data_IF_480602996247
#
_entry.id   IF_480602996247
#
_cell.length_a   1.000
_cell.length_b   1.000
_cell.length_c   1.000
_cell.angle_alpha   90.00
_cell.angle_beta   90.00
_cell.angle_gamma   90.00
#
_symmetry.space_group_name_H-M   'P 1'
#
loop_
_entity.id
_entity.type
_entity.pdbx_description
1 polymer ?
#
# COMPACT_ATOMS: atom_id res chain seq x y z
N UNK A 1 8.00 19.47 7.55
CA UNK A 1 7.84 19.13 6.28
C UNK A 1 6.13 19.46 6.04
N UNK A 2 6.30 20.55 5.12
CA UNK A 2 5.24 20.77 4.00
C UNK A 2 4.83 19.62 2.81
N UNK A 3 3.62 19.07 3.59
CA UNK A 3 3.18 18.31 2.22
C UNK A 3 2.02 18.67 1.06
N UNK A 4 1.98 20.27 1.25
CA UNK A 4 1.03 20.81 0.46
C UNK A 4 1.12 20.75 -0.95
N UNK A 5 -0.06 20.13 -1.49
CA UNK A 5 0.34 20.08 -3.21
C UNK A 5 0.84 18.87 -3.48
N UNK A 6 1.72 17.58 -2.48
CA UNK A 6 2.03 16.52 -3.07
C UNK A 6 0.72 15.50 -3.16
N UNK A 7 0.83 15.19 -4.05
CA UNK A 7 -0.56 13.95 -4.76
C UNK A 7 0.45 12.12 -4.30
N UNK A 8 1.64 12.12 -4.30
CA UNK A 8 1.93 10.83 -3.99
C UNK A 8 3.12 10.90 -3.40
N UNK A 9 3.46 10.14 -2.48
CA UNK A 9 4.53 9.51 -1.53
C UNK A 9 4.93 8.06 -1.81
N UNK A 10 6.16 7.62 -2.43
CA UNK A 10 6.64 6.00 -2.53
C UNK A 10 7.75 6.14 -1.65
N UNK A 11 7.35 4.62 -1.11
CA UNK A 11 7.83 4.37 -0.59
C UNK A 11 9.09 3.28 -0.73
N UNK A 12 10.16 2.93 -0.85
CA UNK A 12 11.04 2.02 -1.75
C UNK A 12 10.87 0.99 -0.38
N UNK A 13 10.71 -0.41 -0.42
CA UNK A 13 11.47 -1.53 0.24
C UNK A 13 12.73 -2.57 -0.63
N UNK A 14 14.23 -2.04 -0.32
CA UNK A 14 15.04 -2.56 -0.71
C UNK A 14 15.34 -3.79 -0.83
N UNK A 15 14.51 -4.62 0.12
CA UNK A 15 14.36 -5.51 0.43
C UNK A 15 13.11 -5.70 1.51
N UNK A 16 12.58 -7.16 1.26
CA UNK A 16 11.13 -7.08 1.66
C UNK A 16 11.45 -6.97 3.23
N UNK A 17 12.33 -7.90 4.25
CA UNK A 17 12.51 -7.57 5.50
C UNK A 17 12.92 -5.99 5.85
N UNK A 18 12.89 -4.97 5.05
CA UNK A 18 13.01 -3.49 5.41
C UNK A 18 11.93 -3.11 5.91
N UNK A 19 11.59 -3.03 7.27
CA UNK A 19 10.34 -2.51 7.96
C UNK A 19 10.04 -0.61 7.90
N UNK A 20 11.49 0.33 7.32
CA UNK A 20 11.18 1.17 8.12
C UNK A 20 10.49 2.25 7.26
N UNK A 21 9.47 1.38 5.95
CA UNK A 21 8.75 1.83 4.90
C UNK A 21 7.34 1.83 5.98
N UNK A 22 7.04 0.86 6.47
CA UNK A 22 5.90 0.45 7.15
C UNK A 22 5.46 1.68 7.95
N UNK A 23 6.60 2.09 9.06
CA UNK A 23 6.79 2.78 10.31
C UNK A 23 6.55 4.68 9.27
N UNK A 24 6.76 5.04 8.03
CA UNK A 24 6.78 5.68 7.33
C UNK A 24 5.86 6.19 7.06
N UNK A 25 5.02 4.93 6.50
CA UNK A 25 3.44 4.90 6.15
C UNK A 25 2.72 5.31 7.14
N UNK A 26 2.81 4.81 8.25
CA UNK A 26 2.07 4.74 9.53
C UNK A 26 2.01 6.47 10.08
N UNK A 27 3.18 7.12 9.87
CA UNK A 27 3.64 8.30 10.48
C UNK A 27 2.82 9.47 9.34
N UNK A 28 2.96 9.32 8.26
CA UNK A 28 2.61 9.96 7.07
C UNK A 28 0.56 10.21 7.07
N UNK A 29 0.23 8.95 7.42
CA UNK A 29 -1.12 8.80 7.39
C UNK A 29 -1.61 9.01 8.44
N UNK A 30 -1.45 8.86 9.35
CA UNK A 30 -2.20 8.91 10.74
C UNK A 30 -1.53 9.97 11.60
N UNK A 31 -0.04 10.59 11.72
CA UNK A 31 0.45 11.99 12.11
C UNK A 31 0.10 12.96 11.62
N UNK A 32 0.60 12.78 10.48
CA UNK A 32 0.61 13.96 9.41
C UNK A 32 -0.61 13.98 8.63
N UNK A 33 -1.66 13.21 8.52
CA UNK A 33 -2.61 13.54 8.43
C UNK A 33 -2.85 13.30 6.43
N UNK A 34 -1.57 13.21 5.68
CA UNK A 34 -1.01 12.96 4.18
C UNK A 34 -2.25 12.09 3.95
N UNK A 35 -2.77 13.11 2.47
CA UNK A 35 -4.22 12.77 2.00
C UNK A 35 -4.07 11.96 0.49
N UNK A 36 -2.71 12.28 -0.06
CA UNK A 36 -2.47 11.68 -1.08
C UNK A 36 -1.99 10.12 -1.11
N UNK A 37 -1.43 9.93 -2.05
CA UNK A 37 -1.34 8.51 -2.39
C UNK A 37 -0.14 8.18 -1.80
N UNK A 38 0.09 6.90 -0.90
CA UNK A 38 1.09 6.33 -0.29
C UNK A 38 1.49 5.42 -0.63
N UNK A 39 2.41 5.30 -1.79
CA UNK A 39 2.64 3.87 -2.75
C UNK A 39 4.43 3.06 -2.41
N UNK A 40 3.97 1.91 -2.24
CA UNK A 40 4.89 0.68 -1.91
C UNK A 40 5.19 -0.02 -3.27
N UNK A 41 6.93 0.29 -3.28
CA UNK A 41 7.67 -0.32 -4.75
C UNK A 41 8.59 -0.79 -3.95
N UNK A 42 9.36 -1.59 -4.79
CA UNK A 42 10.55 -2.12 -4.55
C UNK A 42 10.55 -3.79 -4.30
N UNK A 43 11.15 -4.78 -3.43
CA UNK A 43 10.82 -5.73 -2.48
C UNK A 43 9.63 -6.10 -2.44
N UNK A 44 8.28 -5.73 -2.89
CA UNK A 44 6.77 -5.89 -2.25
C UNK A 44 6.35 -7.00 -2.81
N UNK A 45 6.22 -8.12 -1.59
CA UNK A 45 5.59 -9.16 -1.72
C UNK A 45 3.95 -9.15 -0.95
N UNK A 46 3.32 -10.08 -2.17
CA UNK A 46 1.44 -10.10 -2.03
C UNK A 46 1.46 -10.46 -0.39
N UNK A 47 1.77 -11.02 0.45
CA UNK A 47 1.92 -11.86 1.54
C UNK A 47 1.77 -10.10 2.88
N UNK A 48 2.40 -9.27 2.67
CA UNK A 48 2.59 -8.35 3.47
C UNK A 48 1.48 -7.37 3.31
N UNK A 49 0.44 -6.91 1.48
CA UNK A 49 -0.03 -6.24 1.60
C UNK A 49 -1.21 -6.13 2.87
N UNK A 50 -1.83 -6.93 2.92
CA UNK A 50 -2.55 -6.89 4.45
C UNK A 50 -2.12 -6.01 5.50
N UNK A 51 -0.69 -5.96 5.74
CA UNK A 51 -0.34 -5.11 6.99
C UNK A 51 0.35 -3.94 6.40
N UNK A 52 0.23 -3.75 4.86
CA UNK A 52 0.55 -2.41 4.45
C UNK A 52 -0.82 -1.85 4.41
N UNK A 53 -1.87 -2.19 3.71
CA UNK A 53 -2.91 -1.59 4.30
C UNK A 53 -3.11 -0.96 5.46
N UNK A 54 -2.95 -1.54 6.66
CA UNK A 54 -2.82 -1.42 7.66
C UNK A 54 -2.09 -0.06 8.67
N UNK A 55 -1.02 -0.04 7.62
CA UNK A 55 -0.13 0.59 8.59
C UNK A 55 -0.35 1.63 7.17
N UNK A 56 -1.02 2.14 6.65
CA UNK A 56 -1.98 3.22 5.56
C UNK A 56 -0.82 3.42 4.09
N UNK A 57 -0.86 2.43 3.61
CA UNK A 57 -0.45 2.71 2.51
C UNK A 57 -1.61 2.46 1.35
N UNK A 58 -1.82 2.98 0.32
CA UNK A 58 -3.02 3.01 -0.21
C UNK A 58 -2.88 2.40 -1.83
N UNK A 59 -1.58 1.93 -1.95
CA UNK A 59 -1.57 1.65 -3.50
C UNK A 59 0.09 0.71 -3.54
N UNK A 60 0.33 -0.42 -3.65
CA UNK A 60 1.54 -1.46 -3.92
C UNK A 60 1.55 -1.64 -5.75
N UNK A 61 2.64 -1.27 -5.40
CA UNK A 61 3.96 -2.36 -6.53
C UNK A 61 4.20 -3.38 -6.47
N UNK A 62 3.43 -4.72 -6.78
CA UNK A 62 4.34 -5.96 -6.58
C UNK A 62 5.50 -5.98 -7.07
N UNK A 63 6.48 -6.87 -6.88
CA UNK A 63 7.11 -7.25 -7.51
C UNK A 63 7.13 -8.03 -8.51
N UNK A 64 7.87 -8.33 -9.93
CA UNK A 64 7.44 -8.82 -10.96
C UNK A 64 7.32 -10.54 -10.63
N UNK A 65 7.84 -10.78 -9.84
CA UNK A 65 7.68 -12.47 -9.52
C UNK A 65 6.44 -12.75 -8.81
N UNK A 66 5.59 -12.01 -8.21
CA UNK A 66 4.35 -11.79 -7.17
C UNK A 66 3.10 -12.37 -8.16
N UNK A 67 2.01 -13.09 -7.45
CA UNK A 67 0.73 -13.37 -8.38
C UNK A 67 0.04 -12.98 -7.50
N UNK A 68 -0.95 -11.88 -9.11
CA UNK A 68 -1.67 -10.91 -8.20
C UNK A 68 -2.69 -11.58 -7.77
N UNK A 69 -3.33 -13.25 -8.04
CA UNK A 69 -4.45 -13.84 -7.22
C UNK A 69 -4.12 -14.21 -5.82
N UNK A 70 -2.40 -14.27 -5.50
CA UNK A 70 -2.52 -14.10 -4.15
C UNK A 70 -2.30 -13.07 -3.43
N UNK A 71 -2.00 -12.10 -4.11
CA UNK A 71 -2.88 -10.80 -3.31
C UNK A 71 -4.40 -10.33 -3.12
N UNK A 72 -4.70 -10.96 -4.28
CA UNK A 72 -6.17 -10.70 -4.25
C UNK A 72 -6.62 -11.86 -2.64
N UNK A 73 -6.24 -12.88 -2.60
CA UNK A 73 -6.63 -13.90 -1.32
C UNK A 73 -5.82 -13.44 -0.22
N UNK A 74 -5.18 -12.80 -0.04
CA UNK A 74 -4.30 -12.55 0.82
C UNK A 74 -5.69 -11.10 1.42
N UNK A 75 -5.34 -10.40 0.51
CA UNK A 75 -6.19 -9.23 0.80
C UNK A 75 -7.55 -9.59 1.82
N UNK A 76 -8.10 -10.33 0.98
CA UNK A 76 -9.60 -11.04 0.99
C UNK A 76 -9.89 -11.73 2.62
N UNK A 77 -8.83 -12.85 2.34
CA UNK A 77 -8.72 -13.37 3.93
C UNK A 77 -8.75 -12.41 5.42
N UNK A 78 -8.50 -10.82 4.87
CA UNK A 78 -8.50 -9.69 6.34
C UNK A 78 -9.69 -9.26 6.72
N UNK A 79 -10.24 -9.85 7.67
CA UNK A 79 -11.21 -8.63 8.65
C UNK A 79 -11.39 -7.01 8.15
N UNK A 80 -11.94 -6.45 7.59
CA UNK A 80 -11.83 -5.37 6.74
C UNK A 80 -11.54 -4.90 5.40
N UNK A 81 -11.48 -5.86 4.53
CA UNK A 81 -11.23 -6.11 3.20
C UNK A 81 -12.18 -5.49 2.43
N UNK A 82 -11.96 -4.62 1.71
CA UNK A 82 -13.23 -3.30 0.98
C UNK A 82 -14.02 -2.27 2.06
N UNK A 83 -13.58 -2.45 3.13
CA UNK A 83 -14.05 -1.23 4.02
C UNK A 83 -12.57 0.33 3.69
N UNK A 84 -11.30 -0.31 3.29
CA UNK A 84 -10.92 0.79 2.43
C UNK A 84 -9.66 0.78 2.73
N UNK A 85 -8.61 1.16 2.18
CA UNK A 85 -7.47 1.81 2.24
C UNK A 85 -6.89 1.58 1.18
N UNK A 86 -6.63 0.81 0.10
CA UNK A 86 -6.65 0.14 -1.34
C UNK A 86 -7.34 0.69 -1.91
N UNK A 87 -6.94 2.01 -2.57
CA UNK A 87 -8.40 2.80 -3.47
C UNK A 87 -8.58 1.69 -4.67
N UNK A 88 -9.96 1.61 -4.97
CA UNK A 88 -9.93 0.92 -6.13
C UNK A 88 -10.52 2.15 -7.41
N UNK A 89 -10.04 2.34 -8.69
CA UNK A 89 -10.99 3.58 -9.57
C UNK A 89 -12.28 3.54 -9.14
N UNK A 90 -12.78 4.70 -9.46
CA UNK A 90 -14.54 4.72 -9.87
C UNK A 90 -15.15 3.52 -10.51
N UNK A 91 -14.13 3.16 -11.58
CA UNK A 91 -14.61 1.96 -12.55
C UNK A 91 -14.31 0.71 -11.71
N UNK A 92 -13.69 0.27 -11.13
CA UNK A 92 -13.16 -0.44 -10.68
C UNK A 92 -12.94 -0.69 -8.97
N UNK A 93 -14.08 -1.22 -8.32
CA UNK A 93 -14.15 -1.10 -6.81
C UNK A 93 -12.89 -1.84 -5.77
N UNK A 94 -12.58 -3.13 -6.80
CA UNK A 94 -11.27 -4.10 -6.42
C UNK A 94 -10.03 -2.99 -6.27
N UNK A 95 -8.96 -3.29 -5.16
CA UNK A 95 -7.72 -3.03 -4.78
C UNK A 95 -7.34 -2.83 -6.26
N UNK A 96 -6.08 -1.86 -5.77
CA UNK A 96 -5.14 -1.39 -7.35
C UNK A 96 -4.01 -2.08 -7.26
N UNK A 97 -3.05 -2.74 -7.45
CA UNK A 97 -2.11 -3.01 -8.30
C UNK A 97 -1.50 -3.01 -9.58
N UNK A 98 -0.17 -2.15 -9.37
CA UNK A 98 0.67 -2.07 -10.78
C UNK A 98 1.96 -3.20 -10.70
N UNK A 99 2.23 -3.75 -11.96
CA UNK A 99 2.73 -4.68 -12.15
C UNK A 99 4.42 -3.71 -12.82
#
# INVERSE_FOLDING_TARGET
LALAGVDRIDLNFPKFSDGRAFSQAFLLSRRLGFKGEIRATGDVLADQLAQMERSGFTTAVLRADQDLAVAERVLGSYPGYGVGRYQGDAVRVSPHFAA
#
